data_IF_754346556876
#
_entry.id   IF_754346556876
#
_cell.length_a   1.000
_cell.length_b   1.000
_cell.length_c   1.000
_cell.angle_alpha   90.00
_cell.angle_beta   90.00
_cell.angle_gamma   90.00
#
_symmetry.space_group_name_H-M   'P 1'
#
loop_
_entity.id
_entity.type
_entity.pdbx_description
1 polymer ?
#
# COMPACT_ATOMS: atom_id res chain seq x y z
N UNK A 1 -9.87 7.84 48.45
CA UNK A 1 -9.19 9.12 47.44
C UNK A 1 -8.24 8.66 46.95
N UNK A 2 -7.10 8.14 47.83
CA UNK A 2 -5.96 7.54 47.08
C UNK A 2 -6.06 6.73 45.63
N UNK A 3 -6.99 5.65 45.92
CA UNK A 3 -6.89 4.36 44.38
C UNK A 3 -7.49 5.66 43.65
N UNK A 4 -8.22 6.47 44.12
CA UNK A 4 -8.60 6.91 42.66
C UNK A 4 -7.82 8.16 41.97
N UNK A 5 -6.72 8.88 42.93
CA UNK A 5 -5.37 9.35 42.49
C UNK A 5 -5.16 8.71 42.10
N UNK A 6 -4.84 7.64 41.86
CA UNK A 6 -3.48 6.32 41.12
C UNK A 6 -4.22 5.98 40.11
N UNK A 7 -5.43 5.73 39.99
CA UNK A 7 -5.88 5.40 38.84
C UNK A 7 -5.93 6.99 37.86
N UNK A 8 -6.10 8.19 37.92
CA UNK A 8 -6.10 9.19 37.44
C UNK A 8 -4.51 9.37 36.84
N UNK A 9 -3.06 8.86 37.95
CA UNK A 9 -2.01 8.93 37.85
C UNK A 9 -1.77 7.85 36.36
N UNK A 10 -2.47 6.90 36.53
CA UNK A 10 -2.41 6.05 35.52
C UNK A 10 -2.59 5.82 33.86
N UNK A 11 -3.79 6.60 34.26
CA UNK A 11 -4.49 7.20 32.73
C UNK A 11 -3.53 8.13 32.48
N UNK A 12 -3.21 9.20 33.14
CA UNK A 12 -1.95 10.62 32.33
C UNK A 12 -0.85 9.78 31.81
N UNK A 13 -0.33 8.79 32.19
CA UNK A 13 0.73 7.92 31.90
C UNK A 13 0.42 7.55 30.71
N UNK A 14 -0.37 6.89 30.43
CA UNK A 14 -0.97 6.00 29.31
C UNK A 14 -1.34 6.91 28.16
N UNK A 15 -1.81 8.16 28.56
CA UNK A 15 -2.29 8.75 27.39
C UNK A 15 -1.28 9.53 27.01
N UNK A 16 -0.01 10.01 27.61
CA UNK A 16 1.44 10.19 27.36
C UNK A 16 2.21 9.74 26.36
N UNK A 17 1.64 8.72 26.41
CA UNK A 17 2.32 7.52 25.44
C UNK A 17 1.96 6.75 23.93
N UNK A 18 0.92 7.87 23.68
CA UNK A 18 0.30 7.34 22.64
C UNK A 18 0.74 8.20 21.74
N UNK A 19 1.93 8.20 21.00
CA UNK A 19 2.53 9.12 19.58
C UNK A 19 1.40 8.70 18.06
N UNK A 20 1.08 10.13 17.65
CA UNK A 20 0.16 9.35 15.98
C UNK A 20 1.74 10.14 15.21
N UNK A 21 1.81 9.30 14.19
CA UNK A 21 1.77 10.37 12.87
C UNK A 21 1.41 11.13 12.45
N UNK A 22 2.09 12.30 12.48
CA UNK A 22 1.35 13.92 12.32
C UNK A 22 1.02 13.72 10.17
N UNK A 23 0.05 14.67 9.72
CA UNK A 23 -0.41 14.32 8.73
C UNK A 23 0.73 15.00 7.64
N UNK A 24 1.84 15.94 7.54
CA UNK A 24 3.01 16.51 7.18
C UNK A 24 4.04 14.93 7.43
N UNK A 25 3.92 14.01 8.02
CA UNK A 25 5.31 12.90 7.80
C UNK A 25 4.32 11.33 6.89
N UNK A 26 3.26 12.00 6.39
CA UNK A 26 2.70 10.52 5.66
C UNK A 26 3.56 10.61 3.77
N UNK A 27 4.16 10.03 4.23
CA UNK A 27 4.86 9.75 2.37
C UNK A 27 6.47 9.61 2.85
N UNK A 28 6.97 10.60 3.99
CA UNK A 28 8.12 10.96 4.24
C UNK A 28 9.19 9.61 4.42
N UNK A 29 8.37 8.63 5.25
CA UNK A 29 9.61 7.24 5.24
C UNK A 29 8.79 6.53 5.14
N UNK A 30 7.91 6.38 4.08
CA UNK A 30 7.47 5.27 3.30
C UNK A 30 7.82 4.92 2.32
N UNK A 31 8.52 3.53 1.89
CA UNK A 31 9.51 2.47 1.75
C UNK A 31 9.12 1.60 0.52
N UNK A 32 7.52 1.60 0.92
CA UNK A 32 6.95 0.20 0.27
C UNK A 32 6.96 0.41 -1.04
N UNK A 33 7.82 -0.92 -1.28
CA UNK A 33 7.73 -1.33 -2.54
C UNK A 33 6.97 -2.31 -3.54
N UNK A 34 6.04 -2.46 -4.28
CA UNK A 34 4.94 -3.25 -4.46
C UNK A 34 5.35 -4.13 -5.70
N UNK A 35 5.63 -5.65 -5.48
CA UNK A 35 5.65 -6.19 -6.33
C UNK A 35 4.64 -6.82 -6.76
N UNK A 36 4.28 -7.52 -8.03
CA UNK A 36 3.09 -8.60 -8.74
C UNK A 36 3.67 -10.16 -8.99
N UNK A 37 5.14 -10.31 -8.72
CA UNK A 37 5.29 -11.52 -9.13
C UNK A 37 5.89 -11.67 -10.36
N UNK A 38 6.76 -12.77 -10.84
CA UNK A 38 6.73 -13.16 -11.92
C UNK A 38 5.54 -13.44 -13.08
N UNK A 39 5.94 -12.73 -14.28
CA UNK A 39 4.97 -12.85 -15.57
C UNK A 39 4.73 -13.98 -16.13
N UNK A 40 3.41 -14.32 -16.03
CA UNK A 40 3.26 -15.76 -17.21
C UNK A 40 2.61 -15.28 -18.60
N UNK A 41 1.73 -14.16 -18.79
CA UNK A 41 1.34 -13.46 -19.93
C UNK A 41 1.08 -11.98 -19.62
N UNK A 42 1.28 -11.61 -20.62
CA UNK A 42 1.13 -9.73 -20.61
C UNK A 42 0.62 -9.61 -22.61
N UNK A 43 -0.28 -8.11 -22.13
CA UNK A 43 -1.05 -8.12 -23.15
C UNK A 43 -0.78 -6.74 -22.84
N UNK A 44 -0.14 -6.05 -24.82
CA UNK A 44 -0.19 -4.72 -24.48
C UNK A 44 -1.42 -4.15 -25.35
N UNK A 45 -2.47 -3.15 -24.50
CA UNK A 45 -3.53 -2.49 -25.35
C UNK A 45 -3.01 -1.58 -26.54
N UNK A 46 -3.06 -2.29 -28.07
CA UNK A 46 -2.58 -1.67 -29.53
C UNK A 46 -4.12 -0.72 -29.76
N UNK A 47 -4.73 -1.13 -29.31
CA UNK A 47 -6.05 -0.53 -29.80
C UNK A 47 -6.28 1.04 -29.38
N UNK A 48 -6.24 1.54 -28.55
CA UNK A 48 -5.90 2.92 -27.94
C UNK A 48 -4.92 3.55 -28.08
N UNK A 49 -5.12 4.80 -28.96
CA UNK A 49 -4.16 5.36 -29.13
C UNK A 49 -3.61 6.47 -28.41
N UNK A 50 -2.42 5.87 -28.38
CA UNK A 50 -1.82 6.22 -26.54
C UNK A 50 -2.42 5.68 -24.97
N UNK A 51 -2.95 4.59 -25.08
CA UNK A 51 -2.73 3.50 -24.22
C UNK A 51 -1.34 3.15 -23.72
N UNK A 52 -0.91 3.77 -22.13
CA UNK A 52 0.24 3.68 -21.34
C UNK A 52 0.36 2.53 -20.99
N UNK A 53 -0.51 1.66 -21.04
CA UNK A 53 -0.32 0.05 -20.07
C UNK A 53 -0.31 -0.79 -20.71
N UNK A 54 0.01 -2.05 -19.35
CA UNK A 54 0.56 -3.13 -20.38
C UNK A 54 -0.58 -3.90 -19.42
N UNK A 55 -1.36 -4.99 -19.49
CA UNK A 55 -2.01 -6.32 -18.63
C UNK A 55 -1.43 -7.04 -18.31
N UNK A 56 -1.26 -7.53 -17.25
CA UNK A 56 -0.07 -9.12 -16.69
C UNK A 56 -1.02 -9.42 -15.91
N UNK A 57 -0.72 -11.25 -16.10
CA UNK A 57 -1.05 -12.06 -15.57
C UNK A 57 0.38 -13.06 -14.79
N UNK A 58 0.33 -12.83 -13.69
CA UNK A 58 1.92 -13.89 -13.16
C UNK A 58 1.36 -14.75 -12.29
N UNK A 59 2.05 -15.58 -12.34
CA UNK A 59 2.34 -16.77 -11.15
C UNK A 59 2.04 -16.83 -9.96
N UNK A 60 1.95 -15.44 -9.44
CA UNK A 60 1.36 -15.23 -8.05
C UNK A 60 -0.48 -14.85 -8.37
N UNK A 61 -0.89 -15.72 -8.65
CA UNK A 61 -2.00 -15.22 -9.51
C UNK A 61 -2.47 -13.64 -9.16
N UNK A 62 -1.85 -12.68 -9.68
CA UNK A 62 -1.99 -11.36 -10.06
C UNK A 62 -2.44 -11.18 -11.23
N UNK A 63 -3.33 -10.47 -11.56
CA UNK A 63 -3.53 -9.65 -12.76
C UNK A 63 -3.50 -8.14 -12.12
N UNK A 64 -2.38 -7.43 -13.02
CA UNK A 64 -2.13 -6.54 -12.79
C UNK A 64 -1.85 -5.48 -14.27
N UNK A 65 -2.30 -4.19 -13.95
CA UNK A 65 -2.01 -3.24 -15.18
C UNK A 65 -0.95 -1.88 -14.55
N UNK A 66 0.67 -2.45 -15.87
CA UNK A 66 1.57 -1.24 -15.48
C UNK A 66 1.58 -0.11 -16.21
N UNK A 67 2.48 0.94 -15.69
CA UNK A 67 2.58 1.73 -16.75
C UNK A 67 3.44 1.06 -17.53
N UNK A 68 3.48 1.52 -19.07
CA UNK A 68 4.96 1.45 -20.05
C UNK A 68 5.93 1.97 -19.99
N UNK A 69 5.83 3.33 -19.21
CA UNK A 69 6.68 4.04 -19.41
C UNK A 69 7.68 3.97 -18.13
N UNK A 70 6.53 4.23 -17.08
CA UNK A 70 7.36 4.17 -15.76
C UNK A 70 7.73 3.25 -15.33
N UNK A 71 6.66 2.27 -15.31
CA UNK A 71 7.18 0.82 -14.55
C UNK A 71 5.75 0.38 -13.29
N UNK A 72 5.10 1.80 -12.81
CA UNK A 72 4.45 1.48 -12.06
C UNK A 72 2.84 1.12 -12.13
N UNK A 73 2.64 0.78 -10.84
CA UNK A 73 1.18 -0.49 -10.64
C UNK A 73 0.29 0.75 -11.00
N UNK A 74 -0.51 0.60 -11.94
CA UNK A 74 -1.35 1.65 -12.15
C UNK A 74 -2.54 0.85 -11.45
N UNK A 75 -2.30 -0.74 -11.41
CA UNK A 75 -3.77 -1.04 -10.14
C UNK A 75 -3.43 -2.13 -10.64
N UNK A 76 -3.89 -4.14 -9.40
CA UNK A 76 -3.49 -4.82 -9.61
C UNK A 76 -4.87 -5.84 -8.82
N UNK A 77 -4.91 -6.85 -9.05
CA UNK A 77 -5.95 -7.80 -8.52
C UNK A 77 -5.23 -8.88 -8.20
N UNK A 78 -5.28 -9.79 -7.17
CA UNK A 78 -5.12 -10.74 -6.52
C UNK A 78 -6.54 -11.78 -6.67
N UNK A 79 -5.81 -12.56 -7.55
CA UNK A 79 -7.27 -13.65 -7.71
C UNK A 79 -6.97 -14.99 -6.02
N UNK A 80 -7.92 -15.55 -5.63
CA UNK A 80 -7.54 -16.09 -4.11
C UNK A 80 -8.48 -17.37 -5.47
N UNK A 81 -8.82 -18.16 -5.19
CA UNK A 81 -8.56 -19.47 -5.98
C UNK A 81 -8.57 -19.54 -7.55
#
# INVERSE_FOLDING_TARGET
MTKLVLLCLKCIILCSTIEAVFEDQVGKFDWRQQYVGKVRFSHFDIHVQSSKKVLLATEKNVFAALNTRTGELCGYFVRLL
#
